data_IF_447985539251
#
_entry.id   IF_447985539251
#
_cell.length_a   1.000
_cell.length_b   1.000
_cell.length_c   1.000
_cell.angle_alpha   90.00
_cell.angle_beta   90.00
_cell.angle_gamma   90.00
#
_symmetry.space_group_name_H-M   'P 1'
#
loop_
_entity.id
_entity.type
_entity.pdbx_description
1 polymer ?
#
# COMPACT_ATOMS: atom_id res chain seq x y z
N UNK A 1 8.72 -11.93 4.27
CA UNK A 1 8.06 -12.35 2.98
C UNK A 1 9.71 -11.54 1.91
N UNK A 2 9.32 -12.91 1.05
CA UNK A 2 10.27 -12.80 0.24
C UNK A 2 10.42 -11.76 -0.53
N UNK A 3 9.42 -11.18 -1.16
CA UNK A 3 8.90 -9.49 -1.69
C UNK A 3 9.47 -8.64 -0.44
N UNK A 4 9.78 -8.31 0.37
CA UNK A 4 9.72 -7.76 1.44
C UNK A 4 11.79 -7.57 1.31
N UNK A 5 12.02 -8.93 1.86
CA UNK A 5 13.31 -9.18 1.56
C UNK A 5 14.01 -8.43 0.23
N UNK A 6 13.57 -8.75 -1.00
CA UNK A 6 14.03 -8.41 -1.92
C UNK A 6 14.08 -7.33 -2.46
N UNK A 7 12.70 -6.57 -1.76
CA UNK A 7 12.97 -5.28 -1.63
C UNK A 7 13.53 -4.24 -1.03
N UNK A 8 13.92 -4.79 0.36
CA UNK A 8 15.19 -4.08 1.55
C UNK A 8 16.22 -4.68 0.70
N UNK A 9 16.60 -5.85 -0.19
CA UNK A 9 17.71 -5.78 -0.73
C UNK A 9 18.20 -4.62 -1.71
N UNK A 10 16.96 -4.92 -2.50
CA UNK A 10 16.82 -3.93 -3.87
C UNK A 10 17.24 -2.50 -3.81
N UNK A 11 16.70 -1.87 -2.52
CA UNK A 11 16.61 -0.41 -1.97
C UNK A 11 18.54 -0.70 -1.54
N UNK A 12 19.11 -1.25 -0.84
CA UNK A 12 20.18 -1.44 -0.47
C UNK A 12 21.29 -1.12 -1.59
N UNK A 13 21.05 -1.94 -3.12
CA UNK A 13 22.26 -2.10 -4.16
C UNK A 13 21.58 -0.32 -4.31
N UNK A 14 20.80 -0.36 -4.27
CA UNK A 14 20.40 1.19 -5.61
C UNK A 14 20.51 2.23 -4.56
N UNK A 15 21.15 2.50 -3.23
CA UNK A 15 21.45 3.94 -2.53
C UNK A 15 22.04 4.73 -3.34
N UNK A 16 23.03 4.75 -3.90
CA UNK A 16 23.71 5.43 -4.71
C UNK A 16 23.00 6.14 -6.33
N UNK A 17 21.57 5.73 -6.27
CA UNK A 17 20.93 5.83 -7.80
C UNK A 17 19.56 5.83 -7.29
N UNK A 18 18.90 7.07 -7.98
CA UNK A 18 17.77 7.36 -8.36
C UNK A 18 16.88 5.66 -8.54
N UNK A 19 15.91 5.39 -8.10
CA UNK A 19 15.28 4.29 -8.59
C UNK A 19 13.69 4.32 -8.57
N UNK A 20 13.30 3.68 -9.35
CA UNK A 20 11.57 3.54 -9.21
C UNK A 20 11.60 2.22 -8.75
N UNK A 21 10.31 1.89 -7.73
CA UNK A 21 10.02 -0.08 -6.76
C UNK A 21 8.80 0.72 -7.11
N UNK A 22 8.50 -0.93 -7.97
CA UNK A 22 6.53 -0.89 -7.44
C UNK A 22 6.91 -2.86 -6.71
N UNK A 23 6.07 -2.80 -5.80
CA UNK A 23 6.21 -3.52 -4.80
C UNK A 23 5.01 -3.97 -4.66
N UNK A 24 4.38 -4.96 -5.70
CA UNK A 24 3.18 -5.75 -5.86
C UNK A 24 2.59 -6.53 -4.71
N UNK A 25 2.17 -6.70 -3.34
CA UNK A 25 2.08 -7.31 -2.26
C UNK A 25 0.94 -8.27 -2.22
N UNK A 26 1.03 -9.83 -2.75
CA UNK A 26 -0.37 -10.63 -3.07
C UNK A 26 -0.68 -10.61 -1.09
N UNK A 27 -0.55 -10.39 -0.47
CA UNK A 27 -1.17 -10.09 0.92
C UNK A 27 -2.32 -8.45 1.03
N UNK A 28 -3.35 -8.86 0.79
CA UNK A 28 -4.46 -10.05 2.04
C UNK A 28 -5.35 -10.71 0.73
N UNK A 29 -4.53 -11.10 -0.34
CA UNK A 29 -5.32 -11.66 -1.28
C UNK A 29 -5.89 -13.71 -0.96
N UNK A 30 -7.17 -13.79 -1.57
CA UNK A 30 -6.74 -15.35 -1.45
C UNK A 30 -5.58 -15.97 -2.10
N UNK A 31 -5.30 -17.28 -2.18
CA UNK A 31 -5.63 -18.16 -0.86
C UNK A 31 -5.40 -17.68 0.48
N UNK A 32 -6.15 -17.76 1.93
CA UNK A 32 -6.23 -16.91 3.04
C UNK A 32 -5.19 -17.59 3.84
N UNK A 33 -4.07 -17.46 3.78
CA UNK A 33 -2.42 -18.25 4.41
C UNK A 33 -1.68 -17.04 5.24
N UNK A 34 -1.44 -17.52 6.45
CA UNK A 34 -0.91 -17.04 7.36
C UNK A 34 0.13 -17.88 8.72
N UNK A 35 1.01 -17.70 9.04
CA UNK A 35 1.94 -18.70 10.09
C UNK A 35 1.03 -18.71 11.34
N UNK A 36 0.75 -20.35 11.29
CA UNK A 36 -0.20 -20.58 12.38
C UNK A 36 0.08 -19.96 13.66
N UNK A 37 1.06 -19.52 14.35
CA UNK A 37 1.12 -18.75 15.32
C UNK A 37 0.76 -17.42 15.52
N UNK A 38 0.72 -16.73 14.54
CA UNK A 38 0.05 -15.22 14.42
C UNK A 38 -1.48 -15.71 14.63
N UNK A 39 -2.06 -16.55 13.61
CA UNK A 39 -3.53 -17.43 13.46
C UNK A 39 -4.04 -17.00 15.06
N UNK A 40 -3.49 -18.01 15.57
CA UNK A 40 -3.55 -18.83 16.89
C UNK A 40 -3.61 -17.15 17.71
N UNK A 41 -2.91 -16.36 17.60
CA UNK A 41 -2.52 -15.04 18.45
C UNK A 41 -3.72 -14.23 18.32
N UNK A 42 -3.94 -13.95 17.16
CA UNK A 42 -5.04 -13.09 16.89
C UNK A 42 -6.25 -13.89 17.43
N UNK A 43 -6.84 -15.33 17.06
CA UNK A 43 -7.76 -16.05 17.79
C UNK A 43 -8.14 -15.69 19.13
N UNK A 44 -7.07 -16.00 19.74
CA UNK A 44 -7.04 -15.97 21.57
C UNK A 44 -7.09 -14.13 22.23
N UNK A 45 -6.46 -12.65 21.02
CA UNK A 45 -6.88 -11.85 21.35
C UNK A 45 -8.02 -11.79 20.89
N UNK A 46 -8.72 -12.02 19.78
CA UNK A 46 -10.04 -11.95 19.45
C UNK A 46 -10.98 -13.16 19.50
N UNK A 47 -11.29 -13.80 20.27
CA UNK A 47 -12.40 -15.28 20.56
C UNK A 47 -13.42 -15.16 19.63
N UNK A 48 -14.36 -14.03 19.88
CA UNK A 48 -15.63 -13.36 19.03
C UNK A 48 -15.41 -13.87 17.07
N UNK A 49 -14.11 -13.46 16.70
CA UNK A 49 -13.74 -13.61 15.52
C UNK A 49 -13.87 -14.70 14.86
N UNK A 50 -14.09 -15.34 13.55
CA UNK A 50 -14.31 -16.46 12.85
C UNK A 50 -12.55 -16.53 12.78
N UNK A 51 -11.97 -18.09 12.29
CA UNK A 51 -10.85 -18.64 12.05
C UNK A 51 -10.50 -17.77 10.55
N UNK A 52 -11.51 -17.65 9.82
CA UNK A 52 -10.84 -16.71 8.58
C UNK A 52 -10.44 -15.35 9.03
N UNK A 53 -11.45 -14.72 9.73
CA UNK A 53 -11.31 -13.26 10.12
C UNK A 53 -9.60 -12.92 10.77
N UNK A 54 -9.34 -14.02 11.77
CA UNK A 54 -8.20 -14.22 12.19
C UNK A 54 -6.81 -14.24 11.77
N UNK A 55 -7.08 -15.03 10.28
CA UNK A 55 -6.10 -15.63 8.96
C UNK A 55 -6.19 -13.50 8.27
N UNK A 56 -7.39 -13.63 8.17
CA UNK A 56 -7.02 -12.26 7.53
C UNK A 56 -5.82 -11.03 8.02
N UNK A 57 -6.45 -11.11 9.72
CA UNK A 57 -5.67 -10.11 10.53
C UNK A 57 -4.30 -10.73 10.32
N UNK A 58 -4.23 -11.61 10.51
CA UNK A 58 -2.56 -12.66 10.50
C UNK A 58 -1.87 -11.83 9.07
N UNK A 59 -2.82 -11.79 7.47
CA UNK A 59 -2.03 -11.69 6.48
C UNK A 59 -1.75 -9.89 6.52
N UNK A 60 -2.80 -9.40 7.14
CA UNK A 60 -2.56 -7.64 7.19
C UNK A 60 -1.23 -7.67 8.34
N UNK A 61 -1.16 -8.21 9.38
CA UNK A 61 -0.07 -7.87 10.56
C UNK A 61 1.44 -8.30 9.71
N UNK A 62 1.31 -9.45 8.63
CA UNK A 62 2.59 -9.13 7.82
C UNK A 62 2.78 -8.24 6.75
N UNK A 63 1.76 -8.01 5.79
CA UNK A 63 1.84 -6.61 5.30
C UNK A 63 2.39 -5.57 6.11
N UNK A 64 1.66 -5.18 7.02
CA UNK A 64 2.25 -4.05 7.70
C UNK A 64 3.98 -3.99 8.49
N UNK A 65 4.28 -5.26 8.61
CA UNK A 65 5.76 -5.39 9.02
C UNK A 65 6.35 -5.50 7.70
N UNK A 66 6.09 -5.58 6.89
CA UNK A 66 6.62 -6.22 5.33
C UNK A 66 6.88 -4.25 5.06
N UNK A 67 5.87 -3.61 4.75
CA UNK A 67 6.12 -1.99 4.58
C UNK A 67 7.15 -1.53 5.65
N UNK A 68 6.40 -1.86 6.88
CA UNK A 68 7.66 -1.34 8.09
C UNK A 68 9.25 -1.37 7.77
N UNK A 69 9.41 -2.53 7.32
CA UNK A 69 10.84 -3.09 6.88
C UNK A 69 11.57 -2.11 5.88
N UNK A 70 10.84 -1.71 4.85
CA UNK A 70 10.60 -1.12 3.39
C UNK A 70 11.11 0.16 4.07
N UNK A 71 10.13 1.00 5.04
CA UNK A 71 10.33 2.44 5.53
C UNK A 71 11.62 2.20 6.53
N UNK A 72 11.82 1.16 6.87
CA UNK A 72 13.30 1.28 7.74
C UNK A 72 14.50 1.15 7.10
N UNK A 73 14.24 -0.06 6.22
CA UNK A 73 15.36 0.33 4.88
C UNK A 73 16.17 1.55 4.67
N UNK A 74 15.05 2.32 3.79
CA UNK A 74 14.65 3.75 3.53
C UNK A 74 15.39 4.73 4.25
N UNK A 75 14.91 5.17 5.54
CA UNK A 75 15.69 5.45 6.41
C UNK A 75 17.20 5.23 6.99
N UNK A 76 17.37 3.93 7.20
CA UNK A 76 18.65 3.65 7.76
C UNK A 76 19.56 4.41 6.09
N UNK A 77 19.18 4.11 5.16
CA UNK A 77 20.27 4.36 4.22
C UNK A 77 19.39 5.83 3.94
N UNK A 78 19.21 6.36 4.60
CA UNK A 78 19.20 7.95 4.25
C UNK A 78 18.20 8.64 3.23
N UNK A 79 17.70 7.46 2.32
CA UNK A 79 16.46 8.03 1.52
C UNK A 79 15.62 8.46 1.84
N UNK A 80 14.54 8.16 3.57
CA UNK A 80 13.33 8.71 3.23
C UNK A 80 13.21 9.85 2.84
N UNK A 81 13.88 11.25 3.12
CA UNK A 81 13.40 12.30 2.85
C UNK A 81 13.19 12.10 1.44
N UNK A 82 14.21 11.88 1.01
CA UNK A 82 13.86 12.23 -0.66
C UNK A 82 13.04 10.94 -1.55
N UNK A 83 12.19 10.60 -0.51
CA UNK A 83 11.30 9.23 -1.76
C UNK A 83 10.04 10.23 -1.30
N UNK A 84 9.32 9.86 -2.26
CA UNK A 84 7.85 9.97 -2.85
C UNK A 84 7.47 8.66 -2.85
N UNK A 85 6.51 8.19 -1.48
CA UNK A 85 5.76 7.14 -1.34
C UNK A 85 4.42 6.98 -1.55
N UNK A 86 4.18 5.94 -2.38
CA UNK A 86 2.61 5.41 -2.24
C UNK A 86 1.99 4.09 -1.88
N UNK A 87 1.33 4.35 -0.69
CA UNK A 87 0.60 3.40 -0.35
C UNK A 87 -0.47 3.05 -0.42
N UNK A 88 -1.25 2.04 -1.36
CA UNK A 88 -2.51 1.77 -1.93
C UNK A 88 -3.16 0.00 -1.86
N UNK A 89 -4.58 0.01 -2.00
CA UNK A 89 -5.07 -0.89 -2.56
C UNK A 89 -5.59 -0.79 -3.97
N UNK A 90 -5.69 -1.71 -4.30
CA UNK A 90 -6.18 -1.77 -6.07
C UNK A 90 -7.81 -2.00 -5.90
N UNK A 91 -8.47 -2.24 -4.39
CA UNK A 91 -9.86 -2.47 -4.30
C UNK A 91 -10.44 -2.39 -2.74
N UNK A 92 -11.57 -2.58 -2.39
CA UNK A 92 -11.94 -2.65 -1.04
C UNK A 92 -12.12 -3.96 -0.94
N UNK A 93 -12.43 -4.11 0.74
CA UNK A 93 -12.18 -5.61 1.22
C UNK A 93 -13.35 -6.63 0.52
N UNK A 94 -12.50 -7.96 -0.06
CA UNK A 94 -13.69 -8.65 -0.18
C UNK A 94 -14.61 -9.32 0.97
N UNK A 95 -15.63 -10.09 0.48
CA UNK A 95 -16.40 -10.40 1.48
C UNK A 95 -16.17 -11.63 1.58
N UNK A 96 -15.77 -12.92 0.49
CA UNK A 96 -15.21 -14.17 0.61
C UNK A 96 -14.08 -13.72 1.59
N UNK A 97 -13.52 -13.07 1.98
CA UNK A 97 -12.08 -12.99 2.84
C UNK A 97 -12.73 -12.22 4.37
N UNK A 98 -14.12 -12.44 4.34
CA UNK A 98 -14.62 -11.82 5.55
C UNK A 98 -13.98 -10.30 6.35
N UNK A 99 -13.86 -9.49 5.18
CA UNK A 99 -13.21 -8.27 4.98
C UNK A 99 -14.10 -6.88 5.61
N UNK A 100 -13.53 -5.95 6.78
CA UNK A 100 -14.60 -5.38 6.84
C UNK A 100 -14.37 -3.75 6.49
N UNK A 101 -14.96 -2.89 5.71
CA UNK A 101 -14.93 -2.04 5.06
C UNK A 101 -15.48 -0.80 5.66
N UNK A 102 -15.75 -1.09 7.04
CA UNK A 102 -16.26 0.16 8.26
C UNK A 102 -18.01 0.50 7.95
N UNK A 103 -18.10 1.73 7.53
CA UNK A 103 -19.47 2.36 7.80
C UNK A 103 -19.44 2.35 5.80
N UNK A 104 -18.47 2.06 5.14
CA UNK A 104 -18.60 2.36 3.79
C UNK A 104 -19.70 0.71 2.55
N UNK A 105 -20.56 1.48 2.22
CA UNK A 105 -21.26 0.09 1.79
C UNK A 105 -20.47 -0.75 0.26
N UNK A 106 -20.98 -1.56 0.44
CA UNK A 106 -20.28 -2.86 -0.70
C UNK A 106 -19.06 -3.57 -0.53
N UNK A 107 -18.59 -4.37 -1.19
CA UNK A 107 -16.98 -4.88 -1.32
C UNK A 107 -16.25 -5.20 -2.45
N UNK A 108 -15.30 -5.47 -2.77
CA UNK A 108 -14.66 -5.46 -3.84
C UNK A 108 -15.68 -5.92 -4.94
N UNK A 109 -15.62 -5.57 -6.14
CA UNK A 109 -16.53 -5.98 -7.19
C UNK A 109 -17.54 -5.73 -7.22
N UNK A 110 -18.09 -4.26 -6.30
CA UNK A 110 -19.04 -3.73 -6.38
C UNK A 110 -18.55 -1.66 -6.54
N UNK A 111 -19.52 -0.85 -7.22
CA UNK A 111 -19.44 0.31 -7.78
C UNK A 111 -19.74 1.33 -6.44
N UNK A 112 -20.02 0.42 -5.18
CA UNK A 112 -20.05 1.23 -4.02
C UNK A 112 -19.22 1.61 -3.86
N UNK A 113 -18.95 2.81 -2.31
CA UNK A 113 -17.90 3.00 -1.86
C UNK A 113 -16.30 1.90 -1.14
N UNK A 114 -17.27 1.07 -0.38
CA UNK A 114 -17.23 -0.19 0.01
C UNK A 114 -15.96 -1.04 -1.27
N UNK A 115 -16.28 -0.96 -2.45
CA UNK A 115 -15.89 -1.64 -3.28
C UNK A 115 -14.66 -0.49 -4.40
N UNK A 116 -14.78 0.55 -3.87
CA UNK A 116 -13.87 1.41 -4.85
C UNK A 116 -13.12 2.33 -4.05
N UNK A 117 -13.30 3.31 -2.69
CA UNK A 117 -12.76 3.97 -1.72
C UNK A 117 -11.88 3.05 -0.98
N UNK A 118 -11.08 3.14 -1.33
CA UNK A 118 -9.96 2.34 -0.51
C UNK A 118 -8.82 3.39 -0.03
N UNK A 119 -8.18 2.69 1.02
CA UNK A 119 -6.98 3.32 1.86
C UNK A 119 -5.89 3.86 0.61
N UNK A 120 -5.69 5.24 1.04
CA UNK A 120 -4.64 5.77 -0.08
C UNK A 120 -3.57 6.77 0.87
N UNK A 121 -2.28 6.57 1.26
CA UNK A 121 -1.44 7.58 1.50
C UNK A 121 -0.12 7.59 0.67
N UNK A 122 -0.24 8.79 0.68
CA UNK A 122 1.25 9.41 0.28
C UNK A 122 2.55 9.67 1.04
N UNK A 123 3.53 9.66 0.86
CA UNK A 123 4.66 10.44 1.97
C UNK A 123 5.86 10.78 0.81
N UNK A 124 6.38 12.01 1.30
CA UNK A 124 7.61 12.82 0.92
C UNK A 124 8.05 13.48 1.91
N UNK A 125 8.81 12.91 2.41
CA UNK A 125 8.97 14.39 4.18
C UNK A 125 9.97 15.31 3.20
N UNK A 126 10.67 15.83 2.61
CA UNK A 126 11.23 17.14 2.01
C UNK A 126 10.31 17.64 1.53
N UNK A 127 9.28 17.18 1.11
CA UNK A 127 7.82 18.31 -0.50
C UNK A 127 6.33 18.49 1.22
N UNK A 128 5.97 17.07 1.25
CA UNK A 128 5.12 17.01 2.03
C UNK A 128 5.14 17.33 3.75
N UNK A 129 4.31 18.18 4.69
CA UNK A 129 3.84 18.24 5.98
C UNK A 129 3.42 16.81 6.50
N UNK A 130 3.84 15.63 6.94
CA UNK A 130 2.49 14.59 7.56
C UNK A 130 1.57 14.91 8.37
N UNK A 131 1.02 14.38 8.52
CA UNK A 131 -0.29 14.19 9.36
C UNK A 131 -1.49 15.03 8.95
N UNK A 132 -1.61 14.86 7.98
CA UNK A 132 -2.46 15.60 6.93
C UNK A 132 -3.81 14.94 6.35
N UNK A 133 -4.97 15.02 6.64
CA UNK A 133 -5.97 14.07 5.96
C UNK A 133 -6.53 15.01 4.80
N UNK A 134 -6.61 14.81 3.39
CA UNK A 134 -7.44 15.42 1.98
C UNK A 134 -8.66 14.45 1.70
N UNK A 135 -9.31 15.73 1.83
CA UNK A 135 -10.88 14.39 1.31
C UNK A 135 -10.81 14.97 -0.34
N UNK A 136 -10.13 15.26 -0.75
CA UNK A 136 -10.45 15.37 -2.38
C UNK A 136 -9.91 14.32 -3.15
N UNK A 137 -11.06 13.69 -4.01
CA UNK A 137 -10.37 12.18 -4.77
C UNK A 137 -9.58 11.91 -5.43
N UNK A 138 -8.77 10.72 -5.48
CA UNK A 138 -7.72 10.98 -6.27
C UNK A 138 -7.82 9.18 -6.96
N UNK A 139 -7.08 8.71 -7.56
CA UNK A 139 -7.31 7.39 -8.54
C UNK A 139 -6.08 6.80 -8.56
N UNK A 140 -5.64 5.41 -9.00
CA UNK A 140 -4.34 5.26 -9.64
C UNK A 140 -3.90 5.79 -10.65
N UNK A 141 -4.61 6.07 -11.61
CA UNK A 141 -3.86 6.85 -13.07
C UNK A 141 -3.62 8.33 -12.48
N UNK A 142 -3.73 9.25 -11.23
CA UNK A 142 -2.80 10.22 -10.59
C UNK A 142 -1.10 9.79 -10.63
N UNK A 143 -1.16 8.39 -10.00
CA UNK A 143 0.51 7.94 -9.90
C UNK A 143 1.25 8.85 -11.01
N UNK A 144 1.01 8.48 -12.29
CA UNK A 144 2.30 8.50 -13.40
C UNK A 144 2.11 9.92 -13.31
N UNK A 145 1.55 10.83 -13.72
CA UNK A 145 1.87 12.52 -13.64
C UNK A 145 2.03 12.88 -12.61
N UNK A 146 2.02 12.61 -11.74
CA UNK A 146 2.82 12.76 -10.26
C UNK A 146 4.15 12.51 -10.39
N UNK A 147 4.28 11.17 -10.45
CA UNK A 147 5.91 11.15 -10.59
C UNK A 147 6.82 11.65 -11.66
N UNK A 148 6.06 11.98 -12.61
CA UNK A 148 6.88 12.23 -14.28
C UNK A 148 6.83 14.10 -13.48
N UNK A 149 6.50 15.03 -12.86
CA UNK A 149 6.21 16.17 -12.45
C UNK A 149 7.22 16.10 -11.11
N UNK A 150 7.09 14.82 -9.83
CA UNK A 150 8.19 15.08 -9.08
C UNK A 150 9.52 14.90 -9.73
N UNK A 151 10.09 14.28 -10.62
CA UNK A 151 11.05 13.77 -11.88
C UNK A 151 11.36 14.88 -12.61
N UNK A 152 10.44 15.61 -13.10
CA UNK A 152 11.17 16.51 -14.26
C UNK A 152 11.09 15.64 -15.91
N UNK A 153 10.89 14.77 -15.41
CA UNK A 153 10.64 13.74 -16.48
C UNK A 153 9.77 14.09 -17.64
N UNK A 154 9.80 13.96 -18.88
CA UNK A 154 8.73 14.37 -19.81
C UNK A 154 7.92 13.11 -20.46
N UNK A 155 6.66 13.38 -20.12
CA UNK A 155 5.92 12.69 -20.50
C UNK A 155 6.33 11.94 -22.58
N UNK A 156 5.90 11.01 -22.55
CA UNK A 156 5.79 10.38 -24.04
C UNK A 156 4.44 11.72 -25.14
N UNK A 157 5.17 11.80 -26.62
CA UNK A 157 4.81 12.40 -26.94
C UNK A 157 3.40 12.06 -27.44
N UNK A 158 2.46 12.98 -27.36
CA UNK A 158 1.09 12.51 -27.92
C UNK A 158 0.09 11.61 -26.72
N UNK A 159 0.23 11.61 -25.66
CA UNK A 159 0.19 10.85 -24.88
C UNK A 159 -0.79 11.55 -23.41
N UNK A 160 -2.40 11.75 -23.77
CA UNK A 160 -2.83 12.65 -22.43
C UNK A 160 -2.90 11.47 -21.60
N UNK A 161 -3.02 12.13 -20.56
CA UNK A 161 -3.18 11.34 -19.02
C UNK A 161 -4.12 11.64 -18.49
N UNK A 162 -5.59 10.69 -17.84
CA UNK A 162 -6.94 10.67 -17.69
C UNK A 162 -6.27 11.10 -16.38
N UNK A 163 -5.12 11.04 -15.35
CA UNK A 163 -5.02 11.13 -13.87
C UNK A 163 -4.33 12.64 -14.47
N UNK A 164 -4.25 13.50 -12.99
CA UNK A 164 -3.47 14.55 -12.60
C UNK A 164 -2.50 13.91 -11.49
N UNK A 165 -1.75 15.15 -11.65
CA UNK A 165 -0.31 15.50 -10.47
C UNK A 165 -1.06 15.96 -9.20
N UNK A 166 -0.56 14.80 -8.29
CA UNK A 166 -1.13 15.19 -6.68
C UNK A 166 -0.30 16.53 -6.50
N UNK A 167 0.86 16.54 -6.63
CA UNK A 167 2.12 18.27 -6.53
C UNK A 167 1.38 19.49 -6.51
#
# INVERSE_FOLDING_TARGET
TRLTEEAVAFIGRQKEKPFFLYLAYNAVHAPAQAPDKDIARFQKKFPHLSKKRAILMAMLHHLDLGVGAVVGKLKQEKLWENTLLFFLTDNGGAKAMEANNGVLRGFKGSLYEGGIRTPWVVSWPAKFKGGRVIDTPVISLDILPTVLEATGAKPPAKTPFDGKSLL
#
